data_IF_633085681955
#
_entry.id   IF_633085681955
#
_cell.length_a   1.000
_cell.length_b   1.000
_cell.length_c   1.000
_cell.angle_alpha   90.00
_cell.angle_beta   90.00
_cell.angle_gamma   90.00
#
_symmetry.space_group_name_H-M   'P 1'
#
loop_
_entity.id
_entity.type
_entity.pdbx_description
1 polymer ?
#
# COMPACT_ATOMS: atom_id res chain seq x y z
N UNK A 1 8.79 20.83 -10.83
CA UNK A 1 7.82 21.10 -9.77
C UNK A 1 8.65 21.36 -8.61
N UNK A 2 8.65 22.68 -7.98
CA UNK A 2 9.48 23.36 -6.79
C UNK A 2 8.25 23.63 -6.14
N UNK A 3 8.29 22.82 -4.52
CA UNK A 3 7.29 22.94 -3.61
C UNK A 3 8.44 23.89 -2.29
N UNK A 4 7.51 25.04 -1.71
CA UNK A 4 8.12 25.84 -0.46
C UNK A 4 7.30 25.51 0.53
N UNK A 5 8.03 25.15 1.61
CA UNK A 5 7.26 24.37 2.95
C UNK A 5 6.85 25.39 3.37
N UNK A 6 5.78 25.55 4.46
CA UNK A 6 5.44 26.27 5.15
C UNK A 6 6.15 26.76 6.65
N UNK A 7 7.04 26.17 7.15
CA UNK A 7 8.08 25.79 8.35
C UNK A 7 9.53 26.69 8.02
N UNK A 8 9.98 27.81 9.01
CA UNK A 8 11.00 27.89 8.65
C UNK A 8 12.39 27.57 8.98
N UNK A 9 12.29 26.32 8.14
CA UNK A 9 13.11 25.35 8.31
C UNK A 9 14.01 25.17 7.13
N UNK A 10 16.00 25.11 7.77
CA UNK A 10 16.81 25.13 6.14
C UNK A 10 16.49 23.85 4.96
N UNK A 11 15.67 23.37 5.03
CA UNK A 11 14.85 22.91 3.83
C UNK A 11 13.51 22.72 3.30
N UNK A 12 13.32 23.86 3.52
CA UNK A 12 11.85 24.33 3.52
C UNK A 12 12.01 24.45 1.48
N UNK A 13 12.98 24.54 0.43
CA UNK A 13 12.55 24.16 -1.16
C UNK A 13 12.82 22.56 -1.13
N UNK A 14 11.67 22.03 -1.80
CA UNK A 14 12.16 20.57 -2.38
C UNK A 14 11.84 20.83 -3.97
N UNK A 15 12.84 20.48 -4.64
CA UNK A 15 12.73 20.62 -6.60
C UNK A 15 12.19 18.92 -6.56
N UNK A 16 11.14 18.41 -7.67
CA UNK A 16 11.38 17.25 -8.24
C UNK A 16 12.27 16.78 -8.56
N UNK A 17 12.38 15.36 -7.98
CA UNK A 17 13.44 14.43 -7.26
C UNK A 17 14.57 14.49 -6.38
N UNK A 18 14.36 15.17 -5.37
CA UNK A 18 15.17 15.63 -4.33
C UNK A 18 14.31 15.07 -2.94
N UNK A 19 15.03 14.08 -2.28
CA UNK A 19 14.44 13.28 -1.20
C UNK A 19 13.60 14.48 -0.02
N UNK A 20 13.07 13.60 0.42
CA UNK A 20 11.16 14.31 1.61
C UNK A 20 11.68 14.09 2.65
N UNK A 21 13.00 14.67 3.44
CA UNK A 21 13.70 14.42 4.59
C UNK A 21 12.47 14.21 5.30
N UNK A 22 11.63 15.63 5.89
CA UNK A 22 10.49 15.51 6.13
C UNK A 22 9.35 14.90 6.40
N UNK A 23 9.40 13.65 5.41
CA UNK A 23 7.91 12.68 5.41
C UNK A 23 8.34 11.72 6.56
N UNK A 24 6.90 11.50 7.33
CA UNK A 24 6.91 10.54 8.56
C UNK A 24 6.53 9.13 7.52
N UNK A 25 7.23 8.58 6.86
CA UNK A 25 6.73 7.98 5.73
C UNK A 25 5.07 7.04 5.96
N UNK A 26 5.31 5.58 4.72
CA UNK A 26 4.54 5.52 4.67
C UNK A 26 4.43 3.89 5.06
N UNK A 27 4.16 2.70 4.07
CA UNK A 27 4.50 1.30 4.88
C UNK A 27 5.69 0.81 3.42
N UNK A 28 5.77 -0.44 3.82
CA UNK A 28 6.80 -1.20 2.86
C UNK A 28 5.50 -1.92 1.49
N UNK A 29 5.82 -2.10 0.53
CA UNK A 29 4.52 -2.73 -0.33
C UNK A 29 4.98 -4.40 0.27
N UNK A 30 5.90 -4.82 0.74
CA UNK A 30 6.17 -6.45 0.70
C UNK A 30 7.29 -6.30 1.71
N UNK A 31 7.30 -7.54 2.73
CA UNK A 31 7.93 -8.13 3.47
C UNK A 31 9.03 -9.13 3.20
N UNK A 32 8.65 -9.81 1.70
CA UNK A 32 9.88 -10.53 1.00
C UNK A 32 10.79 -10.19 1.17
N UNK A 33 11.62 -11.10 1.06
CA UNK A 33 13.38 -11.27 1.49
C UNK A 33 13.67 -10.11 2.63
N UNK A 34 12.77 -9.51 3.42
CA UNK A 34 13.06 -8.60 4.76
C UNK A 34 13.89 -9.61 5.77
N UNK A 35 15.05 -9.28 5.65
CA UNK A 35 16.43 -9.43 6.69
C UNK A 35 16.18 -8.87 8.13
N UNK A 36 15.42 -8.04 8.83
CA UNK A 36 15.49 -7.27 9.53
C UNK A 36 14.60 -5.59 9.24
N UNK A 37 15.36 -4.75 9.39
CA UNK A 37 14.61 -3.12 9.26
C UNK A 37 14.88 -3.47 7.55
N UNK A 38 13.57 -2.37 6.98
CA UNK A 38 13.31 -2.05 5.72
C UNK A 38 13.04 -0.65 5.46
N UNK A 39 13.59 -0.57 4.33
CA UNK A 39 13.30 1.22 3.90
C UNK A 39 11.37 1.39 3.73
N UNK A 40 10.84 2.15 4.38
CA UNK A 40 9.56 2.62 4.27
C UNK A 40 9.08 3.86 2.85
N UNK A 41 8.52 3.31 2.46
CA UNK A 41 7.88 4.23 0.84
C UNK A 41 7.44 5.53 1.61
N UNK A 42 7.53 6.74 1.12
CA UNK A 42 7.34 8.12 1.23
C UNK A 42 5.50 7.70 1.45
N UNK A 43 5.11 8.50 2.58
CA UNK A 43 3.33 8.66 3.02
C UNK A 43 2.90 10.23 2.87
N UNK A 44 1.89 9.85 3.22
CA UNK A 44 1.03 11.37 2.78
C UNK A 44 1.18 12.91 3.31
N UNK A 45 1.52 12.34 5.01
CA UNK A 45 2.23 13.24 5.87
C UNK A 45 3.79 13.65 6.20
N UNK A 46 3.41 14.38 6.47
CA UNK A 46 5.48 15.20 7.04
C UNK A 46 5.59 16.40 7.91
N UNK A 47 6.65 16.21 8.31
CA UNK A 47 7.03 17.48 9.41
C UNK A 47 6.97 18.82 8.76
N UNK A 48 7.75 18.57 7.27
CA UNK A 48 7.85 20.20 6.50
C UNK A 48 6.24 20.18 5.61
N UNK A 49 4.91 20.04 6.50
CA UNK A 49 4.04 20.37 5.86
C UNK A 49 3.34 20.18 5.01
N UNK A 50 3.48 19.39 3.74
CA UNK A 50 3.87 18.74 2.52
C UNK A 50 4.35 17.67 2.37
N UNK A 51 3.84 16.60 1.28
CA UNK A 51 4.13 15.55 0.69
C UNK A 51 3.93 15.36 -0.51
N UNK A 52 4.51 14.42 -1.10
CA UNK A 52 4.27 14.46 -2.53
C UNK A 52 4.36 12.94 -2.78
N UNK A 53 3.29 11.76 -3.68
CA UNK A 53 3.83 10.65 -3.89
C UNK A 53 3.94 10.84 -5.36
N UNK A 54 4.64 10.26 -6.24
CA UNK A 54 5.42 10.09 -7.51
C UNK A 54 4.60 8.70 -8.15
N UNK A 55 2.94 8.83 -8.65
CA UNK A 55 2.79 7.89 -9.67
C UNK A 55 2.84 7.36 -10.88
N UNK A 56 3.97 8.45 -10.92
CA UNK A 56 4.40 8.35 -12.58
C UNK A 56 4.34 6.47 -13.20
N UNK A 57 5.22 5.94 -12.47
CA UNK A 57 5.44 4.49 -12.74
C UNK A 57 4.55 3.66 -12.30
N UNK A 58 2.94 3.60 -12.33
CA UNK A 58 2.27 3.20 -11.83
C UNK A 58 0.89 2.90 -13.02
N UNK A 59 0.69 1.69 -12.78
CA UNK A 59 -0.40 1.38 -13.97
C UNK A 59 -1.79 2.65 -13.44
N UNK A 60 -2.38 2.75 -14.62
CA UNK A 60 -3.68 3.60 -14.57
C UNK A 60 -4.77 2.34 -14.58
N UNK A 61 -5.75 3.33 -13.70
CA UNK A 61 -7.06 2.33 -13.88
C UNK A 61 -8.04 2.65 -15.11
N UNK A 62 -8.61 2.03 -16.00
CA UNK A 62 -9.27 2.21 -16.76
C UNK A 62 -10.58 1.14 -16.57
N UNK A 63 -11.63 2.54 -16.61
CA UNK A 63 -13.08 2.60 -16.72
C UNK A 63 -13.53 2.42 -17.91
N UNK A 64 -13.67 1.45 -18.38
CA UNK A 64 -14.17 0.47 -19.42
C UNK A 64 -15.09 -0.32 -19.29
N UNK A 65 -16.82 -0.43 -19.62
CA UNK A 65 -17.47 -1.29 -19.31
C UNK A 65 -17.65 -1.99 -20.95
N UNK A 66 -16.79 -2.00 -21.51
CA UNK A 66 -16.22 -2.97 -22.67
C UNK A 66 -14.62 -2.77 -23.20
N UNK A 67 -14.62 -3.89 -23.30
CA UNK A 67 -13.17 -4.28 -24.23
C UNK A 67 -13.34 -5.02 -25.74
N UNK A 68 -12.79 -4.18 -27.11
CA UNK A 68 -13.32 -4.26 -28.15
C UNK A 68 -14.92 -4.58 -28.24
N UNK A 69 -15.49 -4.07 -28.12
CA UNK A 69 -16.87 -3.72 -28.20
C UNK A 69 -18.24 -4.47 -27.70
N UNK A 70 -17.46 -5.52 -26.51
CA UNK A 70 -17.99 -6.59 -25.69
C UNK A 70 -17.69 -6.17 -24.33
N UNK A 71 -18.99 -6.20 -23.76
CA UNK A 71 -18.99 -6.24 -22.37
C UNK A 71 -17.67 -6.85 -21.72
N UNK A 72 -16.95 -5.95 -20.48
CA UNK A 72 -15.84 -6.26 -19.99
C UNK A 72 -16.11 -7.21 -18.98
N UNK A 73 -15.85 -8.83 -18.67
CA UNK A 73 -16.24 -9.35 -17.68
C UNK A 73 -15.61 -9.78 -16.24
N UNK A 74 -14.47 -8.56 -16.76
CA UNK A 74 -14.01 -8.11 -15.42
C UNK A 74 -14.11 -7.26 -14.73
N UNK A 75 -14.98 -6.25 -15.22
CA UNK A 75 -15.21 -4.93 -14.66
C UNK A 75 -13.93 -3.97 -15.17
N UNK A 76 -13.43 -3.26 -14.31
CA UNK A 76 -12.53 -1.65 -14.26
C UNK A 76 -11.29 -3.38 -14.23
N UNK A 77 -10.17 -2.66 -14.98
CA UNK A 77 -9.19 -3.00 -14.98
C UNK A 77 -7.79 -1.89 -14.84
N UNK A 78 -7.13 -2.46 -14.23
CA UNK A 78 -5.91 -1.86 -14.61
C UNK A 78 -4.43 -1.85 -16.03
N UNK A 79 -3.98 -1.12 -16.21
CA UNK A 79 -2.88 -1.27 -17.83
C UNK A 79 -2.08 -0.21 -17.36
N UNK A 80 -0.76 -1.07 -18.28
CA UNK A 80 0.53 -0.20 -18.62
C UNK A 80 -0.22 1.52 -18.27
N UNK A 81 0.97 2.47 -18.20
CA UNK A 81 0.72 3.71 -19.27
C UNK A 81 1.44 3.65 -20.55
N UNK A 82 0.68 3.74 -21.46
CA UNK A 82 1.36 4.07 -23.03
C UNK A 82 2.05 4.97 -22.96
N UNK A 83 3.08 6.17 -22.44
CA UNK A 83 3.72 6.90 -22.40
C UNK A 83 4.71 6.96 -21.47
N UNK A 84 5.50 7.42 -20.97
CA UNK A 84 6.01 8.55 -19.94
C UNK A 84 5.82 9.24 -19.31
N UNK A 85 4.67 9.29 -18.15
CA UNK A 85 4.49 11.02 -17.80
C UNK A 85 4.67 11.32 -16.93
N UNK A 86 4.45 12.51 -16.15
CA UNK A 86 4.78 13.00 -15.13
C UNK A 86 3.43 12.78 -13.89
N UNK A 87 3.27 12.19 -13.38
CA UNK A 87 2.03 12.12 -12.56
C UNK A 87 2.54 12.26 -10.61
N UNK A 88 2.03 13.25 -10.01
CA UNK A 88 2.30 13.84 -9.13
C UNK A 88 1.32 14.02 -8.13
N UNK A 89 0.84 13.16 -6.78
CA UNK A 89 0.11 13.90 -5.59
C UNK A 89 0.67 14.90 -4.87
N UNK A 90 0.26 15.63 -4.79
CA UNK A 90 0.86 17.00 -4.08
C UNK A 90 0.12 17.11 -2.66
N UNK A 91 0.22 16.47 -1.86
CA UNK A 91 -0.68 16.94 0.17
C UNK A 91 0.06 17.57 0.49
N UNK A 92 -1.04 19.48 0.55
CA UNK A 92 0.21 20.35 1.09
C UNK A 92 -1.02 20.60 2.54
N UNK A 93 -0.99 19.78 3.26
CA UNK A 93 -1.88 19.92 4.56
C UNK A 93 -1.16 20.78 5.84
N UNK A 94 -0.32 21.04 5.93
CA UNK A 94 0.37 21.15 7.26
C UNK A 94 0.86 20.28 7.76
N UNK A 95 0.01 20.21 9.46
CA UNK A 95 -0.03 19.56 10.21
C UNK A 95 -0.88 19.28 10.59
N UNK A 96 -2.01 19.46 9.81
CA UNK A 96 -3.04 18.17 9.95
C UNK A 96 -3.07 17.18 9.44
N UNK A 97 -2.56 16.30 10.03
CA UNK A 97 -2.14 14.68 9.28
C UNK A 97 -3.60 13.72 9.36
N UNK A 98 -4.21 14.50 9.71
CA UNK A 98 -5.74 13.26 10.20
C UNK A 98 -6.44 13.71 9.05
N UNK A 99 -6.69 14.69 8.72
CA UNK A 99 -7.15 15.99 7.53
C UNK A 99 -6.23 14.64 6.24
N UNK A 100 -5.62 14.90 6.15
CA UNK A 100 -4.31 14.27 4.70
C UNK A 100 -4.60 12.81 4.76
N UNK A 101 -4.49 12.20 5.71
CA UNK A 101 -4.73 10.58 5.61
C UNK A 101 -6.22 10.52 5.15
N UNK A 102 -7.33 11.02 5.87
CA UNK A 102 -8.87 11.12 5.66
C UNK A 102 -8.82 11.69 3.73
N UNK A 103 -8.58 12.68 3.52
CA UNK A 103 -8.81 12.67 2.04
C UNK A 103 -7.98 11.78 0.98
N UNK A 104 -6.47 11.64 1.47
CA UNK A 104 -6.30 10.55 0.89
C UNK A 104 -7.11 9.57 0.59
N UNK A 105 -7.47 8.79 1.52
CA UNK A 105 -8.95 7.84 1.40
C UNK A 105 -10.21 8.14 0.59
N UNK A 106 -10.42 9.25 0.63
CA UNK A 106 -11.41 9.35 -0.38
C UNK A 106 -10.90 9.37 -2.01
N UNK A 107 -9.50 10.10 -2.11
CA UNK A 107 -8.85 9.87 -3.23
C UNK A 107 -8.70 8.44 -3.69
N UNK A 108 -8.67 7.33 -2.90
CA UNK A 108 -8.27 5.95 -3.67
C UNK A 108 -8.98 4.99 -2.95
N UNK A 109 -10.26 5.92 -2.07
CA UNK A 109 -11.33 4.76 -2.15
C UNK A 109 -10.69 4.36 0.09
N UNK A 110 -12.11 3.39 0.19
CA UNK A 110 -11.79 2.79 1.82
C UNK A 110 -10.72 2.23 1.98
N UNK A 111 -9.80 1.78 2.98
CA UNK A 111 -9.43 0.65 3.20
C UNK A 111 -10.12 -1.03 2.89
N UNK A 112 -10.41 -1.63 2.58
CA UNK A 112 -10.96 -2.94 2.44
C UNK A 112 -11.16 -3.85 4.11
N UNK A 113 -11.51 -4.21 4.60
CA UNK A 113 -12.25 -4.78 6.12
C UNK A 113 -11.40 -6.52 5.90
N UNK A 114 -10.09 -6.27 6.37
CA UNK A 114 -9.67 -8.05 6.31
C UNK A 114 -10.57 -8.62 6.37
N UNK A 115 -10.71 -10.02 6.21
CA UNK A 115 -11.70 -10.98 6.48
C UNK A 115 -11.29 -11.60 8.38
N UNK A 116 -11.92 -11.66 9.46
CA UNK A 116 -11.82 -12.24 10.68
C UNK A 116 -10.56 -13.14 10.84
N UNK A 117 -10.66 -14.21 9.94
CA UNK A 117 -9.71 -15.54 9.97
C UNK A 117 -8.72 -14.89 9.73
N UNK A 118 -7.90 -13.79 9.21
CA UNK A 118 -6.60 -13.22 9.00
C UNK A 118 -5.98 -12.69 9.89
N UNK A 119 -7.05 -12.31 10.72
CA UNK A 119 -6.34 -11.64 12.15
C UNK A 119 -6.65 -12.62 12.90
N UNK A 120 -6.53 -13.60 13.38
CA UNK A 120 -6.31 -15.26 14.15
C UNK A 120 -4.92 -15.38 13.75
N UNK A 121 -4.72 -16.16 14.80
CA UNK A 121 -3.75 -17.09 14.96
C UNK A 121 -3.41 -17.99 13.67
N UNK A 122 -2.23 -17.77 12.93
CA UNK A 122 -1.93 -18.27 11.81
C UNK A 122 -0.28 -19.53 12.37
N UNK A 123 -0.90 -20.74 11.60
CA UNK A 123 0.38 -21.80 11.18
C UNK A 123 0.98 -21.97 9.93
N UNK A 124 2.11 -21.66 10.48
CA UNK A 124 3.17 -21.78 8.93
C UNK A 124 3.81 -23.01 9.28
N UNK A 125 4.27 -24.14 8.04
CA UNK A 125 5.69 -24.74 8.36
C UNK A 125 6.11 -25.06 7.05
N UNK A 126 7.27 -25.16 6.53
CA UNK A 126 8.01 -25.80 5.42
C UNK A 126 8.32 -26.60 5.99
N UNK A 127 7.55 -27.82 5.51
CA UNK A 127 7.69 -29.54 5.56
C UNK A 127 6.80 -30.11 4.45
N UNK A 128 7.35 -31.30 4.43
CA UNK A 128 6.67 -32.30 2.79
C UNK A 128 5.77 -32.97 3.42
N UNK A 129 4.65 -32.42 3.54
CA UNK A 129 3.06 -33.87 4.18
C UNK A 129 2.88 -34.16 2.70
N UNK A 130 2.61 -35.62 3.38
CA UNK A 130 1.34 -36.24 2.66
C UNK A 130 -0.38 -35.99 2.62
N UNK A 131 -1.20 -36.13 1.91
CA UNK A 131 -2.50 -35.45 1.94
C UNK A 131 -2.93 -35.93 3.19
N UNK A 132 -2.34 -37.14 3.61
CA UNK A 132 -2.97 -37.98 4.79
C UNK A 132 -2.52 -37.59 6.02
N UNK A 133 -1.17 -36.99 6.00
CA UNK A 133 -0.21 -36.66 7.27
C UNK A 133 -0.57 -35.20 7.48
N UNK A 134 -1.03 -34.29 6.45
CA UNK A 134 -1.99 -33.21 6.81
C UNK A 134 -3.15 -33.14 7.54
N UNK A 135 -3.76 -34.12 6.76
CA UNK A 135 -5.37 -33.94 7.30
C UNK A 135 -5.11 -34.72 9.15
N UNK A 136 -4.52 -35.49 8.99
CA UNK A 136 -4.12 -36.12 10.52
C UNK A 136 -3.35 -34.97 11.40
N UNK A 137 -2.81 -34.15 10.87
CA UNK A 137 -1.83 -33.30 11.86
C UNK A 137 -3.29 -31.86 12.50
N UNK A 138 -4.35 -31.60 11.13
CA UNK A 138 -5.17 -30.85 11.68
C UNK A 138 -6.23 -31.20 11.95
N UNK A 139 -6.73 -32.47 12.52
CA UNK A 139 -7.16 -33.39 13.49
C UNK A 139 -6.85 -33.32 14.82
N UNK A 140 -5.51 -33.47 14.69
CA UNK A 140 -4.61 -33.20 16.24
C UNK A 140 -4.49 -32.43 16.75
N UNK A 141 -4.53 -30.85 15.95
CA UNK A 141 -4.40 -29.29 16.40
C UNK A 141 -6.12 -29.70 16.92
N UNK A 142 -7.36 -30.01 16.26
CA UNK A 142 -8.37 -29.72 16.84
C UNK A 142 -8.59 -30.69 17.91
N UNK A 143 -7.90 -31.61 18.13
CA UNK A 143 -7.93 -32.35 19.13
C UNK A 143 -7.64 -32.15 20.47
N UNK A 144 -6.17 -31.49 20.52
CA UNK A 144 -5.49 -30.96 21.21
C UNK A 144 -5.80 -29.39 21.85
N UNK A 145 -6.73 -28.86 21.42
CA UNK A 145 -7.53 -27.33 21.63
C UNK A 145 -6.45 -26.42 21.16
N UNK A 146 -5.79 -26.63 20.12
CA UNK A 146 -5.27 -25.40 19.69
C UNK A 146 -5.77 -24.67 18.18
N UNK A 147 -6.08 -23.51 18.66
CA UNK A 147 -6.57 -22.40 17.55
C UNK A 147 -5.78 -21.67 17.11
N UNK A 148 -6.20 -22.32 15.44
CA UNK A 148 -5.66 -21.05 14.34
C UNK A 148 -6.89 -20.55 13.11
N UNK A 149 -6.40 -20.27 12.20
CA UNK A 149 -7.82 -19.47 11.63
C UNK A 149 -6.82 -19.94 10.07
N UNK A 150 -5.64 -19.99 10.52
CA UNK A 150 -5.35 -20.12 8.76
C UNK A 150 -4.02 -20.86 8.61
#
# INVERSE_FOLDING_TARGET
MVVKGVADTQFNTWHYGDAQRGNLKGTARTLDEADGAIELDNGVISRDGWAVIDDSAANIIIETDTVNGKANPFGTWVSPRATAETDLYFFGYGHRYIEAVRDFYRLTGPTPLLPRFAMGNWWSRYYRYTQDGYLALMDRFKREGIPFTT
#
